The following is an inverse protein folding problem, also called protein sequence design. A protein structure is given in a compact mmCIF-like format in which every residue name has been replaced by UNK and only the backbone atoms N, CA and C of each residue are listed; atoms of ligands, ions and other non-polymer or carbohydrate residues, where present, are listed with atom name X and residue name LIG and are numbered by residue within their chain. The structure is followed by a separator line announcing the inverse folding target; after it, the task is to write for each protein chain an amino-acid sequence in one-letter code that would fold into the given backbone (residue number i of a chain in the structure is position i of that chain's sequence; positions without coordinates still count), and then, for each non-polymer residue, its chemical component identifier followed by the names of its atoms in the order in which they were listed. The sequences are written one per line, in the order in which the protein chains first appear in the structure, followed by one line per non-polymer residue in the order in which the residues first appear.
data_IF_460650043709
#
_entry.id   IF_460650043709
#
_cell.length_a   1.000
_cell.length_b   1.000
_cell.length_c   1.000
_cell.angle_alpha   90.00
_cell.angle_beta   90.00
_cell.angle_gamma   90.00
#
_symmetry.space_group_name_H-M   'P 1'
#
loop_
_entity.id
_entity.type
_entity.pdbx_description
1 polymer ?
#
# COMPACT_ATOMS: atom_id res chain seq x y z
N UNK A 1 23.96 12.15 -3.67
CA UNK A 1 23.41 12.31 -2.51
C UNK A 1 22.66 13.76 -2.30
N UNK A 2 21.63 13.73 -1.67
CA UNK A 2 20.94 14.81 -2.46
C UNK A 2 20.82 15.66 -1.77
N UNK A 3 21.51 17.10 -1.53
CA UNK A 3 22.11 18.48 -0.65
C UNK A 3 20.35 19.08 -0.29
N UNK A 4 19.46 18.83 0.37
CA UNK A 4 18.69 19.42 1.04
C UNK A 4 18.88 19.93 2.35
N UNK A 5 18.42 21.24 2.71
CA UNK A 5 18.07 21.96 4.10
C UNK A 5 17.57 20.65 5.36
N UNK A 6 16.82 19.37 4.89
CA UNK A 6 16.57 18.71 5.64
C UNK A 6 17.51 17.60 5.44
N UNK A 7 18.02 17.01 6.60
CA UNK A 7 19.00 15.77 6.19
C UNK A 7 18.19 14.68 6.75
N UNK A 8 17.10 14.50 7.19
CA UNK A 8 15.91 13.68 7.44
C UNK A 8 14.72 13.33 5.98
N UNK A 9 15.37 12.78 5.46
CA UNK A 9 15.03 11.89 3.97
C UNK A 9 12.99 11.18 4.72
N UNK A 10 12.79 11.08 6.09
CA UNK A 10 11.45 10.88 6.42
C UNK A 10 11.05 11.87 7.46
N UNK A 11 10.34 12.53 7.66
CA UNK A 11 9.66 13.41 8.80
C UNK A 11 9.13 12.39 9.57
N UNK A 12 8.75 12.23 10.72
CA UNK A 12 7.53 11.69 11.58
C UNK A 12 6.22 12.14 11.05
N UNK A 13 6.42 13.45 11.29
CA UNK A 13 4.78 14.34 10.90
C UNK A 13 4.24 13.86 9.75
N UNK A 14 5.06 13.46 8.43
CA UNK A 14 4.41 12.69 7.67
C UNK A 14 3.59 12.15 7.41
N UNK A 15 3.29 10.56 8.81
CA UNK A 15 2.33 10.33 8.92
C UNK A 15 0.88 10.68 9.40
N UNK A 16 0.91 12.06 9.94
CA UNK A 16 0.07 12.61 9.86
C UNK A 16 -0.12 13.92 8.31
N UNK A 17 0.65 14.28 8.58
CA UNK A 17 0.71 14.95 7.24
C UNK A 17 -0.24 14.96 5.54
N UNK A 18 0.83 13.72 5.29
CA UNK A 18 -0.13 13.21 3.96
C UNK A 18 -1.06 12.95 3.69
N UNK A 19 -1.75 12.35 4.96
CA UNK A 19 -3.48 12.36 4.64
C UNK A 19 -4.09 13.63 4.82
N UNK A 20 -3.46 14.66 5.32
CA UNK A 20 -4.13 15.79 5.64
C UNK A 20 -4.52 16.38 4.06
N UNK A 21 -3.34 16.37 4.16
CA UNK A 21 -2.59 17.05 2.47
C UNK A 21 -3.43 16.27 1.39
N UNK A 22 -3.84 15.18 1.40
CA UNK A 22 -5.04 14.48 0.33
C UNK A 22 -5.88 15.01 0.91
N UNK A 23 -7.04 15.43 2.07
CA UNK A 23 -8.09 16.41 2.49
C UNK A 23 -8.41 17.53 1.73
N UNK A 24 -7.05 18.48 2.14
CA UNK A 24 -6.92 19.53 1.81
C UNK A 24 -7.22 19.86 0.35
N UNK A 25 -6.17 19.13 -0.28
CA UNK A 25 -6.44 18.57 -1.85
C UNK A 25 -7.46 18.56 -2.13
N UNK A 26 -8.30 17.42 -1.78
CA UNK A 26 -10.11 17.28 -2.04
C UNK A 26 -10.48 18.05 -1.98
N UNK A 27 -10.59 19.02 -0.86
CA UNK A 27 -11.54 20.26 -0.41
C UNK A 27 -10.84 21.77 -1.73
N UNK A 28 -9.68 21.63 -2.11
CA UNK A 28 -9.29 22.79 -2.89
C UNK A 28 -9.59 22.54 -4.82
N UNK A 29 -9.74 21.14 -4.87
CA UNK A 29 -10.24 20.50 -6.28
C UNK A 29 -12.00 20.93 -6.07
N UNK A 30 -12.65 20.76 -4.88
CA UNK A 30 -13.90 21.12 -4.84
C UNK A 30 -14.31 22.80 -5.36
N UNK A 31 -13.69 23.17 -4.02
CA UNK A 31 -13.77 24.68 -4.51
C UNK A 31 -13.08 25.33 -5.60
N UNK A 32 -12.15 24.67 -6.72
CA UNK A 32 -12.59 25.44 -7.35
C UNK A 32 -12.72 24.56 -8.85
N UNK A 33 -13.61 23.28 -8.52
CA UNK A 33 -13.91 22.72 -10.02
C UNK A 33 -15.65 23.77 -10.40
N UNK A 34 -15.87 23.77 -10.38
CA UNK A 34 -16.98 24.79 -10.84
C UNK A 34 -16.40 25.91 -12.32
N UNK A 35 -15.15 26.65 -11.29
CA UNK A 35 -15.05 27.24 -12.54
C UNK A 35 -13.46 27.30 -13.25
N UNK A 36 -13.15 26.11 -12.99
CA UNK A 36 -11.67 25.66 -13.24
C UNK A 36 -11.79 24.17 -14.29
N UNK A 37 -13.01 23.82 -13.41
CA UNK A 37 -12.80 22.31 -14.36
C UNK A 37 -14.87 22.42 -15.09
N UNK A 38 -15.03 23.26 -14.73
CA UNK A 38 -16.70 23.47 -15.41
C UNK A 38 -17.59 21.97 -14.16
N UNK A 39 -17.23 21.55 -13.07
CA UNK A 39 -18.21 20.96 -12.51
C UNK A 39 -17.65 19.59 -13.06
N UNK A 40 -16.59 19.20 -13.52
CA UNK A 40 -16.60 17.78 -13.96
C UNK A 40 -15.95 17.10 -13.01
N UNK A 41 -15.31 17.15 -11.98
CA UNK A 41 -14.72 16.68 -10.85
C UNK A 41 -15.80 16.27 -10.09
N UNK A 42 -15.78 14.78 -9.69
CA UNK A 42 -16.78 14.28 -8.48
C UNK A 42 -15.87 14.00 -7.13
N UNK A 43 -15.38 14.87 -6.53
CA UNK A 43 -14.84 14.66 -5.43
C UNK A 43 -15.43 14.16 -4.24
N UNK A 44 -16.56 13.61 -4.52
CA UNK A 44 -17.29 12.56 -3.35
C UNK A 44 -17.32 11.17 -3.84
N UNK A 45 -16.40 10.94 -5.06
CA UNK A 45 -16.21 9.60 -4.76
C UNK A 45 -14.67 9.54 -5.66
N UNK A 46 -14.27 9.22 -4.14
CA UNK A 46 -12.53 9.38 -4.67
C UNK A 46 -11.98 7.93 -4.57
N UNK A 47 -10.90 7.31 -5.44
CA UNK A 47 -10.28 6.21 -4.81
C UNK A 47 -9.11 6.60 -4.62
N UNK A 48 -8.21 6.36 -3.11
CA UNK A 48 -7.07 6.73 -3.56
C UNK A 48 -5.86 5.83 -3.45
N UNK A 49 -5.10 5.94 -4.41
CA UNK A 49 -3.92 4.88 -4.76
C UNK A 49 -2.47 5.24 -4.41
N UNK A 50 -1.72 4.28 -3.89
CA UNK A 50 -0.08 4.70 -2.72
C UNK A 50 0.62 3.50 -3.29
N UNK A 51 2.02 4.18 -3.08
CA UNK A 51 2.94 3.34 -3.22
C UNK A 51 4.04 3.33 -2.22
N UNK A 52 4.24 2.22 -1.81
CA UNK A 52 4.96 2.52 -0.82
C UNK A 52 4.29 3.20 1.07
N UNK A 53 4.70 4.21 1.49
CA UNK A 53 4.57 4.96 2.28
C UNK A 53 3.09 5.52 1.54
N UNK A 54 3.13 5.84 0.83
CA UNK A 54 1.51 6.10 0.06
C UNK A 54 0.80 5.57 0.21
N UNK A 55 1.22 3.65 0.16
CA UNK A 55 0.33 2.87 0.54
C UNK A 55 -0.79 3.55 1.85
N UNK A 56 0.54 3.16 2.55
CA UNK A 56 0.16 4.19 4.15
C UNK A 56 -1.01 4.78 4.13
N UNK A 57 -0.45 6.23 3.35
CA UNK A 57 -0.96 7.14 3.26
C UNK A 57 -2.51 6.86 2.61
N UNK A 58 -2.65 5.74 1.67
CA UNK A 58 -4.08 5.62 1.35
C UNK A 58 -4.61 4.90 2.59
N UNK A 59 -4.72 3.69 3.08
CA UNK A 59 -4.90 3.19 3.65
C UNK A 59 -5.43 3.85 5.16
N UNK A 60 -4.58 5.07 5.52
CA UNK A 60 -4.64 6.00 6.70
C UNK A 60 -6.28 6.65 6.32
N UNK A 61 -6.39 7.39 4.99
CA UNK A 61 -7.27 8.31 4.55
C UNK A 61 -8.82 6.73 4.63
N UNK A 62 -8.54 5.81 4.27
CA UNK A 62 -10.06 4.73 4.47
C UNK A 62 -9.89 4.27 5.82
N UNK A 63 -9.26 4.91 6.72
CA UNK A 63 -9.53 5.08 8.58
C UNK A 63 -8.88 4.03 9.08
N UNK A 64 -8.11 3.67 8.69
CA UNK A 64 -6.68 2.57 9.68
C UNK A 64 -6.13 3.80 10.53
N UNK A 65 -6.08 3.07 11.59
CA UNK A 65 -5.42 3.92 12.58
C UNK A 65 -3.85 3.23 13.47
N UNK A 66 -2.61 3.82 13.36
CA UNK A 66 -1.77 3.46 14.19
C UNK A 66 -1.78 2.53 15.36
N UNK A 67 -1.24 1.23 15.41
CA UNK A 67 -1.13 0.59 17.01
C UNK A 67 -0.04 0.96 17.39
N UNK A 68 -0.08 2.29 18.08
CA UNK A 68 1.40 2.94 18.50
C UNK A 68 1.95 1.67 20.09
N UNK A 69 1.02 0.70 20.78
CA UNK A 69 1.47 0.42 21.70
C UNK A 69 2.00 -1.23 20.83
N UNK A 70 1.57 -1.73 20.05
CA UNK A 70 2.27 -2.60 19.16
C UNK A 70 3.58 -2.14 18.24
N UNK A 71 3.30 -1.14 17.77
CA UNK A 71 4.69 -0.41 17.22
C UNK A 71 6.15 -0.37 18.57
N UNK A 72 5.68 0.66 19.33
CA UNK A 72 6.62 0.22 20.25
C UNK A 72 6.97 -1.14 21.09
N UNK A 73 6.53 -2.31 20.51
CA UNK A 73 6.97 -3.69 21.34
C UNK A 73 7.92 -3.73 20.02
N UNK A 74 7.65 -3.61 19.13
CA UNK A 74 8.36 -4.16 17.95
C UNK A 74 8.91 -3.72 17.59
N UNK A 75 9.35 -2.37 17.88
CA UNK A 75 10.31 -1.19 17.48
C UNK A 75 11.82 -1.64 18.08
N UNK A 76 12.60 -2.46 17.82
CA UNK A 76 13.96 -2.86 18.59
C UNK A 76 14.81 -2.26 18.07
N UNK A 77 15.43 -0.97 17.60
CA UNK A 77 16.11 -0.10 16.55
C UNK A 77 17.54 -0.99 16.95
N UNK A 78 18.32 -1.59 17.78
CA UNK A 78 19.54 -2.48 17.98
C UNK A 78 19.20 -3.43 16.92
N UNK A 79 18.31 -4.67 17.10
CA UNK A 79 17.95 -5.53 16.69
C UNK A 79 17.77 -5.58 15.00
N UNK A 80 17.07 -4.59 14.32
CA UNK A 80 16.52 -4.06 12.86
C UNK A 80 17.68 -3.19 12.01
N UNK A 81 18.77 -2.89 12.71
CA UNK A 81 19.38 -1.75 12.04
C UNK A 81 20.09 -2.07 10.60
N UNK A 82 19.79 -3.36 9.95
CA UNK A 82 20.88 -4.06 8.74
C UNK A 82 19.77 -4.60 8.05
N UNK A 83 18.04 -4.54 7.75
CA UNK A 83 17.39 -5.62 6.68
C UNK A 83 16.11 -4.37 6.23
N UNK A 84 15.67 -3.89 6.96
CA UNK A 84 14.26 -3.47 7.25
C UNK A 84 13.62 -2.40 6.99
N UNK A 85 13.89 -1.24 5.95
CA UNK A 85 13.67 0.13 5.69
C UNK A 85 12.18 0.39 5.74
N UNK A 86 11.14 -0.65 5.82
CA UNK A 86 9.86 -0.49 6.12
C UNK A 86 10.05 -0.14 8.00
N UNK A 87 10.54 -1.28 8.52
CA UNK A 87 10.85 -1.07 9.82
C UNK A 87 10.83 0.49 10.30
N UNK A 88 12.08 0.76 9.95
CA UNK A 88 12.85 1.32 10.14
C UNK A 88 11.90 3.20 9.98
N UNK A 89 11.07 3.14 8.81
CA UNK A 89 10.68 4.12 8.71
C UNK A 89 9.34 4.21 9.77
N UNK A 90 8.43 2.82 9.89
CA UNK A 90 7.16 2.63 10.77
C UNK A 90 7.86 3.20 12.33
N UNK A 91 8.83 2.56 12.91
CA UNK A 91 9.53 2.90 13.82
C UNK A 91 9.40 4.41 14.20
N UNK A 92 9.65 5.35 12.95
CA UNK A 92 9.57 6.83 13.32
C UNK A 92 8.53 7.56 13.80
N UNK A 93 7.37 7.24 13.33
CA UNK A 93 6.16 7.36 13.80
C UNK A 93 6.37 7.46 15.64
N UNK A 94 7.13 6.61 16.72
CA UNK A 94 6.78 6.64 17.71
C UNK A 94 7.37 8.24 18.16
N UNK A 95 7.80 8.61 17.67
CA UNK A 95 8.47 10.17 17.61
C UNK A 95 7.04 11.10 17.89
N UNK A 96 5.97 10.96 17.34
CA UNK A 96 4.33 11.30 17.61
C UNK A 96 4.13 11.30 18.96
N UNK A 97 4.68 10.35 19.66
CA UNK A 97 3.68 10.08 21.26
C UNK A 97 3.77 11.29 21.90
N UNK A 98 4.65 11.82 21.87
CA UNK A 98 4.81 13.35 22.81
C UNK A 98 4.19 14.26 22.15
N UNK A 99 3.27 14.39 21.23
CA UNK A 99 2.09 14.96 20.60
C UNK A 99 0.49 14.58 20.64
N UNK A 100 -0.19 15.21 21.58
CA UNK A 100 -1.15 14.42 22.14
C UNK A 100 -2.52 14.53 20.50
N UNK A 101 -1.81 15.52 20.32
CA UNK A 101 -3.09 15.48 18.58
C UNK A 101 -2.62 14.73 17.87
N UNK A 102 -1.27 14.32 17.31
CA UNK A 102 -1.12 12.92 16.52
C UNK A 102 -1.46 11.79 17.16
N UNK A 103 -1.13 11.48 18.26
CA UNK A 103 -1.61 10.08 18.64
C UNK A 103 -3.48 10.42 18.55
N UNK A 104 -4.45 11.45 18.84
CA UNK A 104 -5.67 11.55 18.69
C UNK A 104 -6.23 10.93 17.12
N UNK A 105 -5.43 11.85 16.67
CA UNK A 105 -5.20 11.62 15.14
C UNK A 105 -5.05 10.27 14.15
N UNK A 106 -4.26 9.91 14.61
CA UNK A 106 -3.40 8.84 13.78
C UNK A 106 -3.85 6.79 15.04
N UNK A 107 -4.24 7.53 16.09
CA UNK A 107 -4.35 6.15 17.01
C UNK A 107 -5.98 6.18 17.94
N UNK A 108 -6.67 6.99 17.23
CA UNK A 108 -7.71 6.59 17.74
C UNK A 108 -9.13 7.87 16.85
N UNK A 109 -8.60 8.68 16.11
CA UNK A 109 -10.19 8.88 15.20
C UNK A 109 -9.47 8.50 13.77
N UNK A 110 -8.36 8.03 13.50
CA UNK A 110 -7.88 7.99 11.77
C UNK A 110 -7.59 9.19 11.49
N UNK A 111 -7.09 9.26 10.18
CA UNK A 111 -7.43 10.16 9.12
C UNK A 111 -8.11 10.35 7.80
N UNK A 112 -9.49 9.18 8.31
CA UNK A 112 -10.65 9.28 7.43
C UNK A 112 -10.73 10.67 6.72
N UNK A 113 -10.79 10.25 5.21
CA UNK A 113 -11.63 10.44 4.37
C UNK A 113 -13.38 10.35 3.80
N UNK A 114 -14.18 10.91 4.07
CA UNK A 114 -15.76 9.82 3.89
C UNK A 114 -15.78 10.03 2.25
N UNK A 115 -15.07 10.85 1.37
CA UNK A 115 -14.76 10.83 0.11
C UNK A 115 -14.53 9.70 -0.60
N UNK A 116 -13.11 9.16 0.01
CA UNK A 116 -12.55 8.00 -0.45
C UNK A 116 -13.72 7.06 -0.22
N UNK A 117 -13.79 6.05 -1.39
CA UNK A 117 -14.73 5.29 -1.13
C UNK A 117 -14.29 4.19 -1.53
N UNK A 118 -12.66 3.97 -1.83
CA UNK A 118 -12.03 2.42 -2.14
C UNK A 118 -10.38 2.69 -2.16
N UNK A 119 -9.50 1.94 -1.82
CA UNK A 119 -8.29 2.47 -1.66
C UNK A 119 -7.25 1.29 -2.34
N UNK A 120 -6.15 1.48 -3.20
CA UNK A 120 -5.19 0.81 -4.04
C UNK A 120 -3.63 0.84 -3.42
N UNK A 121 -3.29 -0.15 -2.70
CA UNK A 121 -1.91 0.77 -2.02
C UNK A 121 -1.10 -1.13 -2.38
N UNK A 122 0.36 -0.43 -3.28
CA UNK A 122 1.78 -0.82 -3.90
C UNK A 122 2.79 -1.14 -2.91
N UNK A 123 3.40 -2.41 -2.85
CA UNK A 123 4.47 -2.24 -2.04
C UNK A 123 3.98 -1.64 -0.59
N UNK A 124 3.13 -1.48 -0.19
CA UNK A 124 2.71 -0.76 1.04
C UNK A 124 3.65 -0.65 1.86
N UNK A 125 4.29 0.08 3.11
CA UNK A 125 4.24 0.28 4.26
C UNK A 125 3.11 0.11 5.01
N UNK A 126 2.71 -0.72 5.95
CA UNK A 126 1.26 -0.87 6.27
C UNK A 126 1.63 -2.24 7.90
N UNK A 127 2.50 -2.12 8.35
CA UNK A 127 2.09 -3.28 9.44
C UNK A 127 1.98 -2.80 11.03
N UNK A 128 2.99 -1.48 10.61
CA UNK A 128 2.72 -0.03 11.95
C UNK A 128 0.88 -0.29 12.17
N UNK A 129 -0.07 -0.11 11.64
CA UNK A 129 -1.36 -0.43 11.63
C UNK A 129 -2.12 -1.67 12.52
N UNK A 130 -1.58 -2.54 12.72
CA UNK A 130 -1.89 -3.71 13.57
C UNK A 130 -3.07 -4.34 13.09
N UNK A 131 -3.30 -5.50 13.91
CA UNK A 131 -5.07 -5.84 13.46
C UNK A 131 -5.91 -5.07 13.46
N UNK A 132 -5.89 -4.43 15.13
CA UNK A 132 -7.00 -3.25 15.33
C UNK A 132 -7.20 -2.48 14.27
N UNK A 133 -5.96 -1.38 13.83
CA UNK A 133 -5.58 -0.80 13.18
C UNK A 133 -6.61 -0.59 11.90
N UNK A 134 -5.93 -1.88 11.20
CA UNK A 134 -6.61 -2.04 10.13
C UNK A 134 -8.48 -2.39 9.82
N UNK A 135 -8.63 -3.59 11.00
CA UNK A 135 -10.03 -3.57 11.14
C UNK A 135 -10.88 -2.50 11.01
N UNK A 136 -10.01 -1.23 10.93
CA UNK A 136 -11.54 0.13 11.14
C UNK A 136 -11.48 0.63 9.66
N UNK A 137 -10.86 -0.21 8.46
CA UNK A 137 -10.71 0.18 6.97
C UNK A 137 -12.16 -0.42 6.50
N UNK A 138 -12.96 0.90 6.02
CA UNK A 138 -14.66 0.20 5.98
C UNK A 138 -15.15 0.38 4.12
N UNK A 139 -13.79 0.28 3.66
CA UNK A 139 -13.94 0.09 2.07
C UNK A 139 -13.17 -0.81 1.38
N UNK A 140 -13.14 -0.73 0.27
CA UNK A 140 -12.70 -2.05 -0.87
C UNK A 140 -11.59 -1.77 -1.02
N UNK A 141 -10.60 -2.65 -0.33
CA UNK A 141 -8.94 -2.42 -0.30
C UNK A 141 -8.54 -3.28 -1.61
N UNK A 142 -7.44 -2.68 -2.28
CA UNK A 142 -6.68 -3.78 -3.31
C UNK A 142 -5.03 -3.25 -2.64
N UNK A 143 -4.37 -4.68 -2.50
CA UNK A 143 -3.43 -4.67 -2.19
C UNK A 143 -2.18 -5.27 -3.56
N UNK A 144 -1.35 -4.89 -3.65
CA UNK A 144 -0.18 -5.32 -4.20
C UNK A 144 1.30 -5.40 -3.31
N UNK A 145 1.76 -6.75 -3.59
CA UNK A 145 2.44 -6.80 -3.09
C UNK A 145 3.69 -7.70 -4.39
N UNK A 146 5.06 -7.22 -4.04
CA UNK A 146 6.47 -7.96 -4.94
C UNK A 146 6.87 -8.95 -3.82
N UNK A 147 7.00 -10.35 -4.60
CA UNK A 147 7.78 -11.48 -3.72
C UNK A 147 9.16 -11.65 -3.25
N UNK A 148 9.48 -10.39 -3.52
CA UNK A 148 11.11 -10.16 -3.56
C UNK A 148 11.60 -8.54 -3.11
N UNK A 149 10.53 -7.96 -2.66
CA UNK A 149 10.57 -6.79 -2.07
C UNK A 149 11.07 -6.43 -0.77
N UNK A 150 12.71 -6.02 -1.35
CA UNK A 150 13.34 -5.67 -0.06
C UNK A 150 13.81 -4.27 0.82
N UNK A 151 12.45 -3.80 0.59
CA UNK A 151 12.42 -2.76 1.08
C UNK A 151 11.19 -2.63 1.93
N UNK A 152 10.16 -2.59 2.08
CA UNK A 152 8.65 -3.19 2.58
C UNK A 152 8.39 -4.54 2.26
N UNK A 153 9.12 -5.47 3.03
CA UNK A 153 9.02 -7.07 2.62
C UNK A 153 7.33 -7.68 2.65
N UNK A 154 6.91 -8.36 1.84
CA UNK A 154 5.49 -8.49 1.82
C UNK A 154 5.03 -9.55 2.76
N UNK A 155 5.47 -10.02 3.71
CA UNK A 155 5.77 -10.26 4.86
C UNK A 155 6.73 -9.43 6.21
N UNK A 156 6.21 -8.82 6.73
CA UNK A 156 4.75 -8.50 7.91
C UNK A 156 4.39 -7.57 6.49
N UNK A 157 4.50 -6.69 5.85
CA UNK A 157 3.64 -5.75 5.26
C UNK A 157 2.71 -6.31 4.25
N UNK A 158 2.50 -6.27 3.55
CA UNK A 158 1.65 -6.45 2.72
C UNK A 158 0.54 -7.78 3.25
N UNK A 159 1.07 -8.98 3.09
CA UNK A 159 0.16 -9.73 3.72
C UNK A 159 -0.72 -9.83 5.00
N UNK A 160 0.14 -9.16 6.18
CA UNK A 160 -0.17 -9.02 7.26
C UNK A 160 -1.16 -7.81 7.21
N UNK A 161 -1.44 -6.75 6.46
CA UNK A 161 -2.22 -5.94 6.17
C UNK A 161 -3.63 -6.61 5.41
N UNK A 162 -3.29 -7.27 4.64
CA UNK A 162 -4.93 -8.03 3.72
C UNK A 162 -5.05 -9.09 5.01
N UNK A 163 -4.46 -9.49 5.32
CA UNK A 163 -5.29 -10.59 6.63
C UNK A 163 -6.03 -10.04 7.85
N UNK A 164 -5.68 -8.88 8.23
CA UNK A 164 -6.51 -7.97 9.09
C UNK A 164 -7.49 -7.01 8.30
N UNK A 165 -7.37 -6.89 7.19
CA UNK A 165 -8.92 -6.30 6.35
C UNK A 165 -10.28 -7.18 6.93
N UNK A 166 -11.72 -6.37 6.99
CA UNK A 166 -12.70 -7.43 6.99
C UNK A 166 -13.78 -6.81 6.03
N UNK A 167 -13.31 -6.04 5.53
CA UNK A 167 -13.75 -5.49 4.03
C UNK A 167 -13.83 -6.32 2.90
N UNK A 168 -14.34 -6.22 1.68
CA UNK A 168 -13.93 -6.56 0.60
C UNK A 168 -12.60 -6.13 -0.25
N UNK A 169 -11.59 -7.16 -0.16
CA UNK A 169 -10.41 -7.52 -0.31
C UNK A 169 -9.68 -8.26 -1.34
N UNK A 170 -8.66 -7.25 -1.86
CA UNK A 170 -7.78 -8.32 -3.29
C UNK A 170 -6.34 -8.19 -3.05
N UNK A 171 -6.00 -9.11 -2.95
CA UNK A 171 -3.86 -9.21 -2.88
C UNK A 171 -4.07 -9.74 -3.88
N UNK A 172 -2.63 -9.19 -4.98
CA UNK A 172 -2.39 -9.67 -5.66
C UNK A 172 -0.96 -9.15 -5.44
N UNK A 173 0.00 -10.88 -5.93
CA UNK A 173 1.37 -11.08 -5.27
C UNK A 173 2.23 -11.25 -6.86
N UNK A 174 3.15 -10.61 -7.10
CA UNK A 174 4.07 -10.53 -8.09
C UNK A 174 5.10 -11.34 -8.03
N UNK A 175 5.27 -12.51 -8.86
CA UNK A 175 6.26 -13.02 -8.69
C UNK A 175 7.50 -12.23 -8.88
N UNK A 176 9.15 -12.74 -8.36
CA UNK A 176 10.36 -12.12 -9.00
C UNK A 176 10.56 -10.45 -9.25
N UNK A 177 9.55 -9.50 -8.80
CA UNK A 177 9.08 -7.86 -8.24
C UNK A 177 9.60 -7.77 -7.10
N UNK A 178 10.27 -6.90 -7.39
CA UNK A 178 10.73 -5.96 -5.42
C UNK A 178 9.99 -4.58 -5.62
N UNK A 179 10.17 -3.35 -4.79
CA UNK A 179 9.66 -2.09 -4.49
C UNK A 179 8.79 -1.78 -5.25
N UNK A 180 10.22 -1.62 -6.50
CA UNK A 180 9.90 -0.91 -8.03
C UNK A 180 10.39 -1.22 -8.92
N UNK A 181 10.02 -0.80 -10.08
CA UNK A 181 10.74 -1.44 -11.62
C UNK A 181 12.45 -0.77 -10.67
N UNK A 182 12.78 -0.01 -10.72
CA UNK A 182 14.17 0.22 -10.02
C UNK A 182 14.71 -0.62 -9.45
N UNK A 183 14.33 -0.99 -8.43
CA UNK A 183 15.00 -2.31 -7.50
C UNK A 183 15.03 -3.47 -7.73
N UNK A 184 13.70 -3.82 -8.71
CA UNK A 184 13.13 -4.97 -9.49
C UNK A 184 14.33 -5.15 -10.17
N UNK A 185 14.81 -4.11 -11.23
CA UNK A 185 15.82 -4.58 -11.86
C UNK A 185 17.05 -4.59 -11.17
N UNK A 186 17.38 -4.34 -10.28
CA UNK A 186 18.58 -4.58 -9.60
C UNK A 186 18.33 -5.90 -8.82
N UNK A 187 17.40 -5.89 -8.43
CA UNK A 187 17.16 -7.71 -7.52
C UNK A 187 17.11 -8.84 -8.55
N UNK A 188 16.60 -8.63 -10.01
CA UNK A 188 17.05 -9.76 -10.94
C UNK A 188 18.15 -9.90 -11.24
N UNK A 189 19.01 -8.80 -10.92
CA UNK A 189 20.46 -8.75 -11.30
C UNK A 189 21.24 -9.08 -10.58
N UNK A 190 21.02 -9.19 -9.18
CA UNK A 190 21.68 -9.49 -8.16
C UNK A 190 21.06 -11.35 -7.71
N UNK A 191 20.09 -11.57 -7.84
CA UNK A 191 19.73 -13.03 -7.78
C UNK A 191 19.90 -13.72 -8.92
N UNK A 192 20.56 -13.22 -9.78
CA UNK A 192 20.25 -13.92 -11.46
C UNK A 192 18.47 -14.53 -11.54
N UNK A 193 17.67 -13.95 -11.48
CA UNK A 193 16.30 -13.73 -11.47
C UNK A 193 16.10 -14.56 -13.15
N UNK A 194 16.51 -13.56 -14.12
CA UNK A 194 16.63 -14.45 -15.64
C UNK A 194 17.77 -14.23 -16.27
N UNK A 195 18.13 -15.41 -16.94
CA UNK A 195 19.49 -15.37 -17.51
C UNK A 195 19.58 -14.76 -19.08
N UNK A 196 18.57 -14.00 -19.77
CA UNK A 196 18.52 -13.23 -20.45
C UNK A 196 18.49 -11.81 -20.55
N UNK A 197 19.43 -11.40 -20.27
CA UNK A 197 19.54 -10.46 -18.77
C UNK A 197 19.03 -8.76 -18.89
N UNK A 198 18.22 -8.88 -20.06
CA UNK A 198 18.04 -6.63 -20.10
C UNK A 198 16.83 -7.06 -21.19
N UNK A 199 16.40 -7.33 -21.90
CA UNK A 199 15.22 -6.75 -23.10
C UNK A 199 13.85 -8.00 -21.95
N UNK A 200 13.92 -9.38 -21.70
CA UNK A 200 12.47 -9.96 -21.40
C UNK A 200 12.50 -8.93 -19.65
N UNK A 201 13.15 -8.87 -18.56
CA UNK A 201 12.83 -7.63 -17.39
C UNK A 201 12.39 -6.51 -17.86
N UNK A 202 12.58 -5.82 -19.20
CA UNK A 202 12.22 -4.58 -19.62
C UNK A 202 10.74 -4.28 -19.57
N UNK A 203 10.65 -5.35 -20.98
CA UNK A 203 9.35 -5.62 -21.34
C UNK A 203 8.24 -6.19 -20.66
N UNK A 204 8.73 -7.41 -20.19
CA UNK A 204 8.27 -7.93 -18.43
C UNK A 204 7.63 -6.81 -17.46
N UNK A 205 8.37 -5.46 -17.68
CA UNK A 205 8.00 -4.66 -16.31
C UNK A 205 6.69 -3.79 -16.85
N UNK A 206 7.29 -3.58 -18.16
CA UNK A 206 6.13 -2.66 -19.39
C UNK A 206 4.35 -3.09 -19.07
N UNK A 207 4.97 -4.94 -19.08
CA UNK A 207 3.24 -5.62 -19.44
C UNK A 207 2.98 -5.88 -17.73
N UNK A 208 3.88 -5.79 -16.92
CA UNK A 208 2.85 -6.00 -15.08
C UNK A 208 2.79 -4.53 -15.27
N UNK A 209 3.31 -3.67 -15.65
CA UNK A 209 2.28 -2.18 -15.24
C UNK A 209 1.21 -1.85 -16.02
N UNK A 210 1.39 -2.28 -17.48
CA UNK A 210 -0.20 -2.15 -17.95
C UNK A 210 -0.99 -3.46 -17.67
N UNK A 211 -0.96 -4.36 -17.16
CA UNK A 211 -2.04 -5.15 -16.37
C UNK A 211 -2.15 -4.62 -14.93
N UNK A 212 -1.44 -4.17 -13.76
CA UNK A 212 -1.59 -3.02 -12.85
C UNK A 212 -2.64 -1.98 -13.22
N UNK A 213 -2.21 -1.31 -14.36
CA UNK A 213 -2.83 -0.35 -14.53
C UNK A 213 -4.74 -0.95 -15.07
N UNK A 214 -5.06 -1.86 -15.57
CA UNK A 214 -6.20 -2.59 -15.85
C UNK A 214 -6.48 -3.08 -14.97
N UNK A 215 -6.04 -3.22 -14.03
CA UNK A 215 -6.46 -3.96 -12.41
C UNK A 215 -7.37 -2.62 -11.76
N UNK A 216 -6.45 -1.35 -11.89
CA UNK A 216 -6.77 -0.64 -10.80
C UNK A 216 -8.40 0.22 -11.83
N UNK A 217 -8.12 0.14 -12.96
CA UNK A 217 -9.08 0.38 -13.72
C UNK A 217 -10.46 -0.49 -13.52
N UNK A 218 -10.37 -1.93 -13.51
CA UNK A 218 -11.17 -2.63 -13.30
C UNK A 218 -11.64 -2.35 -11.50
N UNK A 219 -11.15 -1.94 -10.79
CA UNK A 219 -11.40 -1.99 -9.48
C UNK A 219 -12.26 -0.76 -9.36
N UNK A 220 -12.05 0.21 -9.41
CA UNK A 220 -12.53 1.35 -9.79
C UNK A 220 -13.82 1.80 -10.25
N UNK A 221 -14.02 1.08 -11.99
CA UNK A 221 -15.74 0.83 -12.39
C UNK A 221 -16.02 -0.17 -10.88
N UNK A 222 -15.60 -0.99 -11.14
CA UNK A 222 -16.69 -2.05 -9.66
C UNK A 222 -17.40 -1.55 -8.60
N UNK A 223 -16.17 -0.62 -7.56
CA UNK A 223 -16.36 -0.26 -6.73
C UNK A 223 -16.99 1.34 -6.36
N UNK A 224 -16.29 1.71 -7.81
CA UNK A 224 -16.61 2.95 -7.48
C UNK A 224 -17.64 4.12 -8.45
N UNK A 225 -17.90 2.91 -9.57
CA UNK A 225 -18.68 3.40 -10.45
C UNK A 225 -20.18 2.31 -10.68
N UNK A 226 -20.03 1.43 -9.73
CA UNK A 226 -21.48 0.26 -9.73
C UNK A 226 -21.42 -0.70 -11.22
N UNK A 227 -20.08 -0.91 -12.16
CA UNK A 227 -20.05 -1.12 -13.57
C UNK A 227 -19.48 -2.73 -13.66
N UNK A 228 -20.49 -3.59 -13.50
CA UNK A 228 -20.50 -4.81 -13.05
C UNK A 228 -19.67 -5.66 -14.27
N UNK A 229 -19.47 -5.40 -15.25
CA UNK A 229 -19.08 -6.02 -16.06
C UNK A 229 -17.70 -5.74 -16.39
N UNK A 230 -17.18 -4.88 -15.24
CA UNK A 230 -15.91 -4.95 -15.61
C UNK A 230 -15.16 -6.09 -14.17
N UNK A 231 -16.12 -6.64 -13.58
CA UNK A 231 -15.92 -7.92 -12.97
C UNK A 231 -14.93 -8.95 -13.37
N UNK A 232 -14.69 -9.39 -14.33
CA UNK A 232 -14.14 -10.41 -15.11
C UNK A 232 -12.98 -10.27 -14.81
N UNK A 233 -12.27 -8.70 -15.18
CA UNK A 233 -10.77 -8.43 -15.60
C UNK A 233 -10.54 -8.77 -13.51
N UNK A 234 -11.08 -8.37 -12.54
CA UNK A 234 -10.73 -9.30 -11.65
C UNK A 234 -10.09 -10.22 -11.06
N UNK A 235 -10.49 -11.23 -11.84
CA UNK A 235 -10.20 -12.67 -11.13
C UNK A 235 -9.42 -13.39 -11.76
N UNK A 236 -9.29 -14.55 -11.06
CA UNK A 236 -7.79 -15.42 -10.87
C UNK A 236 -7.42 -15.80 -12.78
N UNK A 237 -8.34 -16.02 -13.39
CA UNK A 237 -8.13 -16.32 -14.81
C UNK A 237 -7.73 -15.03 -15.90
N UNK A 238 -8.59 -13.96 -15.48
CA UNK A 238 -7.76 -12.74 -16.09
C UNK A 238 -6.10 -13.06 -15.73
N UNK A 239 -6.37 -12.36 -14.59
CA UNK A 239 -5.23 -11.83 -14.10
C UNK A 239 -3.75 -13.03 -14.25
N UNK A 240 -3.92 -13.87 -14.09
CA UNK A 240 -2.74 -15.14 -14.59
C UNK A 240 -2.67 -15.06 -16.09
N UNK A 241 -3.68 -14.66 -17.01
CA UNK A 241 -3.59 -15.13 -18.79
C UNK A 241 -2.88 -13.19 -19.03
N UNK A 242 -3.44 -12.55 -17.91
CA UNK A 242 -2.47 -11.00 -18.49
C UNK A 242 -0.99 -10.88 -18.05
N UNK A 243 -0.39 -11.51 -17.08
CA UNK A 243 0.96 -11.78 -16.58
C UNK A 243 1.64 -11.99 -17.69
N UNK A 244 2.91 -11.83 -17.57
CA UNK A 244 3.94 -12.50 -18.14
C UNK A 244 5.12 -13.23 -17.35
N UNK A 245 6.07 -13.74 -17.66
CA UNK A 245 7.28 -14.27 -17.02
C UNK A 245 8.05 -12.79 -17.36
N UNK A 246 8.74 -13.07 -16.24
CA UNK A 246 9.14 -13.51 -15.09
C UNK A 246 8.68 -12.95 -14.18
N UNK A 247 7.60 -12.03 -14.08
CA UNK A 247 6.49 -11.32 -13.40
C UNK A 247 5.13 -12.06 -13.47
N UNK A 248 4.90 -13.33 -13.22
CA UNK A 248 3.55 -13.97 -13.26
C UNK A 248 2.86 -13.09 -11.71
N UNK A 249 1.34 -12.63 -11.96
CA UNK A 249 0.82 -12.43 -11.17
C UNK A 249 -0.01 -13.23 -10.28
N UNK A 250 -0.53 -13.40 -9.23
CA UNK A 250 -0.97 -14.31 -8.70
C UNK A 250 -2.51 -13.20 -7.86
N UNK A 251 -3.71 -13.46 -8.15
CA UNK A 251 -4.99 -13.19 -7.06
C UNK A 251 -5.13 -13.86 -5.64
N UNK A 252 -5.20 -13.48 -4.90
CA UNK A 252 -4.91 -14.17 -3.06
C UNK A 252 -6.28 -13.57 -3.15
N UNK A 253 -7.27 -14.17 -2.41
CA UNK A 253 -8.41 -13.96 -2.06
C UNK A 253 -8.69 -14.51 -0.63
N UNK A 254 -8.48 -15.32 0.08
CA UNK A 254 -7.92 -16.36 1.36
C UNK A 254 -6.72 -16.53 1.31
N UNK A 255 -5.94 -16.58 2.41
CA UNK A 255 -4.39 -17.17 2.95
C UNK A 255 -4.81 -18.76 3.18
N UNK A 256 -3.77 -19.55 2.53
CA UNK A 256 -3.55 -20.60 2.93
C UNK A 256 -3.48 -21.10 4.56
N UNK A 257 -4.05 -21.84 5.43
CA UNK A 257 -3.58 -22.01 6.87
C UNK A 257 -2.01 -21.75 7.05
N UNK A 258 -1.19 -22.48 6.32
CA UNK A 258 0.10 -22.35 6.48
C UNK A 258 0.74 -20.82 6.47
N UNK A 259 0.17 -20.73 5.71
CA UNK A 259 0.62 -18.77 6.10
C UNK A 259 0.23 -18.49 6.92
N UNK A 260 -1.19 -18.34 7.20
CA UNK A 260 -1.99 -18.20 8.78
C UNK A 260 -0.65 -17.95 9.77
N UNK A 261 -0.51 -19.43 9.96
CA UNK A 261 0.31 -19.69 11.19
C UNK A 261 1.31 -18.88 10.90
N UNK A 262 2.36 -18.51 10.09
CA UNK A 262 3.51 -17.74 10.02
C UNK A 262 3.03 -16.52 10.29
N UNK A 263 1.86 -15.86 10.16
CA UNK A 263 1.58 -14.74 10.85
C UNK A 263 1.14 -14.41 12.54
N UNK A 264 0.23 -15.24 13.23
CA UNK A 264 0.55 -15.66 14.17
C UNK A 264 1.58 -15.16 15.72
N UNK A 265 3.15 -15.24 14.85
CA UNK A 265 3.92 -14.42 15.12
C UNK A 265 4.52 -13.09 15.28
N UNK A 266 3.52 -12.27 13.88
CA UNK A 266 3.28 -11.15 14.13
C UNK A 266 2.11 -10.62 14.43
N UNK A 267 1.32 -11.18 14.81
CA UNK A 267 0.01 -10.92 15.56
C UNK A 267 -0.45 -10.69 17.08
N UNK A 268 0.81 -11.25 17.49
CA UNK A 268 0.88 -11.52 19.13
C UNK A 268 2.25 -10.81 19.62
N UNK A 269 3.11 -10.18 18.79
CA UNK A 269 4.11 -9.33 19.19
C UNK A 269 3.53 -8.18 19.14
#
# INVERSE_FOLDING_TARGET
MFTGLSQETFRAQEFLDRPLDISFLLDELERINAADFAGQLDVNRVAAVGHSFGGYTAIALAGATIDFDRLARRCDLKANLLLDAAALLECRALELLDDPVAIQRLGQQGARDERVKLVMAFATVSNLFGPQGMAQVDVPTMIFGGAFDVVAPVVPQQVSAFSWLTTERYFYLAENTSHGADITRLTSRVFNIDTDFDQGVDEGLVITRGVNTALIVAFSEVYLLDHQEFEPFLRPAFVEAASVEPFRLHLVRELPPEAEAVLTDYKDG
#
